data_IF_840870796779
#
_entry.id   IF_840870796779
#
_cell.length_a   1.000
_cell.length_b   1.000
_cell.length_c   1.000
_cell.angle_alpha   90.00
_cell.angle_beta   90.00
_cell.angle_gamma   90.00
#
_symmetry.space_group_name_H-M   'P 1'
#
loop_
_entity.id
_entity.type
_entity.pdbx_description
1 polymer ?
#
# COMPACT_ATOMS: atom_id res chain seq x y z
N UNK A 1 5.09 23.49 0.74
CA UNK A 1 4.19 24.74 1.22
C UNK A 1 4.27 24.42 2.76
N UNK A 2 3.89 25.40 3.37
CA UNK A 2 2.98 25.34 4.90
C UNK A 2 1.48 25.29 4.46
N UNK A 3 1.10 24.15 5.12
CA UNK A 3 -0.17 23.85 4.81
C UNK A 3 -1.67 24.91 5.31
N UNK A 4 -1.24 25.90 6.35
CA UNK A 4 -1.64 26.90 6.76
C UNK A 4 -1.52 28.11 6.32
N UNK A 5 0.18 28.76 6.22
CA UNK A 5 0.59 30.10 5.73
C UNK A 5 1.22 30.44 4.55
N UNK A 6 0.68 29.47 3.87
CA UNK A 6 1.13 29.09 2.21
C UNK A 6 2.73 29.34 1.92
N UNK A 7 3.44 29.51 3.22
CA UNK A 7 5.18 30.13 3.13
C UNK A 7 5.78 28.74 2.51
N UNK A 8 6.76 29.32 1.30
CA UNK A 8 7.76 28.18 0.90
C UNK A 8 8.38 27.39 2.52
N UNK A 9 8.70 26.42 2.84
CA UNK A 9 9.38 25.94 3.84
C UNK A 9 10.34 25.03 2.61
N UNK A 10 11.24 24.54 3.53
CA UNK A 10 12.69 23.64 2.60
C UNK A 10 12.84 23.81 1.42
N UNK A 11 12.68 25.07 0.71
CA UNK A 11 12.47 25.63 -0.79
C UNK A 11 14.05 25.38 -1.11
N UNK A 12 14.78 26.03 0.04
CA UNK A 12 16.58 26.40 -0.07
C UNK A 12 16.68 27.27 -1.16
N UNK A 13 15.66 28.10 -1.69
CA UNK A 13 15.81 28.64 -2.73
C UNK A 13 15.32 28.02 -4.25
N UNK A 14 15.67 27.17 -4.16
CA UNK A 14 14.93 26.35 -5.60
C UNK A 14 13.65 26.41 -5.85
N UNK A 15 13.12 26.95 -7.21
CA UNK A 15 11.54 26.90 -7.14
C UNK A 15 10.93 26.06 -7.57
N UNK A 16 11.83 24.85 -8.00
CA UNK A 16 11.13 23.37 -8.53
C UNK A 16 10.63 22.79 -6.87
N UNK A 17 11.12 23.05 -5.68
CA UNK A 17 11.04 22.24 -4.38
C UNK A 17 9.46 23.27 -4.08
N UNK A 18 9.17 24.10 -4.40
CA UNK A 18 7.49 24.80 -3.74
C UNK A 18 6.65 23.68 -4.12
N UNK A 19 6.28 23.14 -5.20
CA UNK A 19 5.62 22.26 -5.60
C UNK A 19 5.67 21.13 -4.88
N UNK A 20 6.38 21.02 -3.78
CA UNK A 20 7.07 19.83 -2.90
C UNK A 20 7.56 18.69 -3.82
N UNK A 21 7.55 17.53 -2.55
CA UNK A 21 8.61 16.60 -2.97
C UNK A 21 7.37 15.39 -3.86
N UNK A 22 7.74 15.02 -4.72
CA UNK A 22 6.22 13.66 -5.48
C UNK A 22 6.38 12.77 -4.43
N UNK A 23 4.76 12.65 -4.76
CA UNK A 23 5.01 11.14 -3.60
C UNK A 23 5.08 10.08 -4.70
N UNK A 24 4.57 9.95 -5.97
CA UNK A 24 4.89 9.23 -6.75
C UNK A 24 6.63 8.68 -7.00
N UNK A 25 7.24 9.82 -6.97
CA UNK A 25 8.48 9.74 -7.54
C UNK A 25 9.53 9.21 -5.61
N UNK A 26 8.90 9.42 -4.99
CA UNK A 26 9.27 8.93 -3.50
C UNK A 26 9.24 7.63 -3.84
N UNK A 27 7.98 7.09 -4.05
CA UNK A 27 7.01 5.96 -4.41
C UNK A 27 7.63 4.68 -4.98
N UNK A 28 8.33 5.31 -6.35
CA UNK A 28 9.08 4.22 -7.25
C UNK A 28 10.48 4.42 -6.71
N UNK A 29 11.29 5.19 -6.06
CA UNK A 29 12.29 5.19 -5.18
C UNK A 29 12.25 4.33 -4.56
N UNK A 30 11.40 4.26 -3.66
CA UNK A 30 10.98 3.35 -2.14
C UNK A 30 11.67 1.57 -3.00
N UNK A 31 10.57 1.68 -3.75
CA UNK A 31 10.10 0.04 -3.60
C UNK A 31 10.90 -0.33 -5.37
N UNK A 32 11.07 0.73 -6.42
CA UNK A 32 11.87 -0.10 -7.71
C UNK A 32 12.89 0.14 -7.72
N UNK A 33 13.43 1.20 -7.55
CA UNK A 33 15.02 1.10 -7.49
C UNK A 33 15.92 0.14 -6.46
N UNK A 34 15.54 -0.34 -5.42
CA UNK A 34 16.14 -1.06 -4.68
C UNK A 34 15.82 -2.34 -5.37
N UNK A 35 15.15 -3.23 -5.96
CA UNK A 35 14.45 -3.90 -6.28
C UNK A 35 15.81 -4.42 -7.87
N UNK A 36 15.65 -3.46 -8.17
CA UNK A 36 16.49 -3.17 -10.07
C UNK A 36 17.82 -3.74 -9.42
N UNK A 37 18.52 -2.31 -8.11
CA UNK A 37 19.41 -2.83 -8.16
C UNK A 37 20.09 -3.95 -7.30
N UNK A 38 19.53 -4.39 -6.50
CA UNK A 38 19.53 -5.72 -5.69
C UNK A 38 19.71 -6.80 -7.24
N UNK A 39 18.99 -6.89 -7.80
CA UNK A 39 18.92 -7.34 -9.24
C UNK A 39 20.70 -7.56 -10.21
N UNK A 40 20.81 -6.11 -9.95
CA UNK A 40 22.19 -5.90 -10.57
C UNK A 40 23.55 -6.40 -10.20
N UNK A 41 23.50 -5.92 -8.94
CA UNK A 41 24.00 -6.06 -7.34
C UNK A 41 24.45 -7.30 -7.33
N UNK A 42 23.55 -8.35 -6.99
CA UNK A 42 23.58 -9.55 -7.05
C UNK A 42 24.02 -10.37 -7.34
N UNK A 43 24.99 -11.01 -7.13
CA UNK A 43 25.06 -12.44 -7.76
C UNK A 43 23.89 -13.08 -7.99
N UNK A 44 23.93 -13.23 -8.79
CA UNK A 44 22.28 -13.38 -9.23
C UNK A 44 22.11 -14.77 -9.23
N UNK A 45 21.11 -15.42 -8.39
CA UNK A 45 20.50 -16.53 -8.54
C UNK A 45 20.00 -16.51 -9.69
N UNK A 46 20.92 -16.64 -10.32
CA UNK A 46 20.75 -17.52 -11.73
C UNK A 46 20.34 -19.32 -11.62
N UNK A 47 19.35 -19.07 -10.65
CA UNK A 47 19.04 -20.60 -10.19
C UNK A 47 17.54 -20.89 -10.70
N UNK A 48 17.28 -19.91 -12.01
CA UNK A 48 16.23 -20.50 -12.99
C UNK A 48 17.01 -21.90 -14.02
N UNK A 49 17.10 -22.85 -12.83
CA UNK A 49 17.21 -23.81 -13.48
C UNK A 49 16.30 -25.20 -13.69
N UNK A 50 15.20 -24.19 -13.48
CA UNK A 50 13.71 -24.31 -14.35
C UNK A 50 13.40 -24.91 -15.49
N UNK A 51 12.92 -25.84 -15.84
CA UNK A 51 12.38 -25.93 -17.23
C UNK A 51 11.78 -25.39 -17.78
N UNK A 52 11.75 -24.42 -19.53
CA UNK A 52 11.10 -23.92 -19.51
C UNK A 52 9.67 -23.94 -19.38
N UNK A 53 9.34 -22.63 -18.96
CA UNK A 53 7.60 -22.34 -18.21
C UNK A 53 7.37 -22.65 -19.85
N UNK A 54 6.34 -23.46 -20.82
CA UNK A 54 5.40 -23.59 -21.44
C UNK A 54 4.25 -23.16 -20.96
N UNK A 55 3.84 -21.83 -21.50
CA UNK A 55 2.09 -21.82 -21.19
C UNK A 55 1.22 -22.23 -22.09
N UNK A 56 0.40 -22.94 -20.69
CA UNK A 56 -0.81 -23.45 -21.84
C UNK A 56 -1.90 -23.56 -21.06
N UNK A 57 -3.02 -23.17 -21.58
CA UNK A 57 -4.44 -22.99 -20.84
C UNK A 57 -4.76 -23.87 -20.46
N UNK A 58 -4.74 -25.19 -20.37
CA UNK A 58 -4.77 -26.56 -20.06
C UNK A 58 -4.45 -26.22 -18.50
N UNK A 59 -3.48 -26.52 -18.48
CA UNK A 59 -2.75 -25.65 -16.87
C UNK A 59 -3.74 -25.17 -16.19
N UNK A 60 -4.18 -23.83 -16.79
CA UNK A 60 -4.61 -22.64 -16.58
C UNK A 60 -5.69 -23.35 -15.87
N UNK A 61 -6.82 -23.96 -16.73
CA UNK A 61 -8.35 -24.31 -16.47
C UNK A 61 -7.98 -25.55 -15.34
N UNK A 62 -7.28 -26.19 -15.30
CA UNK A 62 -6.85 -26.69 -14.25
C UNK A 62 -6.29 -26.32 -12.72
N UNK A 63 -5.68 -25.60 -12.52
CA UNK A 63 -5.41 -24.86 -11.36
C UNK A 63 -6.11 -24.08 -11.15
N UNK A 64 -6.80 -23.73 -12.08
CA UNK A 64 -8.31 -22.68 -11.56
C UNK A 64 -9.36 -23.86 -10.46
N UNK A 65 -9.80 -24.90 -11.66
CA UNK A 65 -10.46 -26.25 -10.61
C UNK A 65 -9.99 -26.42 -9.20
N UNK A 66 -8.61 -26.92 -9.21
CA UNK A 66 -7.96 -27.23 -8.16
C UNK A 66 -7.71 -26.26 -7.05
N UNK A 67 -7.84 -24.62 -6.76
CA UNK A 67 -8.33 -23.45 -6.22
C UNK A 67 -9.69 -23.64 -5.54
N UNK A 68 -10.71 -23.89 -6.21
CA UNK A 68 -11.91 -24.11 -6.30
C UNK A 68 -12.42 -25.20 -5.20
N UNK A 69 -11.57 -26.49 -6.18
CA UNK A 69 -11.66 -27.27 -4.43
C UNK A 69 -11.36 -27.24 -3.22
N UNK A 70 -11.00 -26.09 -3.24
CA UNK A 70 -9.90 -25.51 -1.10
C UNK A 70 -10.32 -24.32 -1.20
N UNK A 71 -12.04 -24.46 -0.65
CA UNK A 71 -13.16 -22.92 -0.17
C UNK A 71 -12.32 -22.60 0.81
N UNK A 72 -12.18 -24.04 1.98
CA UNK A 72 -11.83 -23.56 3.22
C UNK A 72 -10.80 -23.06 3.33
N UNK A 73 -9.32 -23.53 2.75
CA UNK A 73 -8.23 -22.86 2.76
C UNK A 73 -8.34 -21.25 2.27
N UNK A 74 -8.89 -21.00 1.18
CA UNK A 74 -9.28 -19.94 0.52
C UNK A 74 -10.23 -18.49 1.55
N UNK A 75 -11.26 -19.21 1.62
CA UNK A 75 -11.96 -18.28 2.75
C UNK A 75 -11.04 -18.02 4.43
N UNK A 76 -10.22 -19.28 4.63
CA UNK A 76 -9.52 -18.45 5.89
C UNK A 76 -8.34 -17.64 5.77
N UNK A 77 -7.57 -17.80 4.74
CA UNK A 77 -6.40 -17.08 3.95
C UNK A 77 -6.49 -15.80 3.96
N UNK A 78 -8.21 -15.80 3.43
CA UNK A 78 -8.40 -14.34 3.27
C UNK A 78 -8.65 -13.50 3.97
N UNK A 79 -9.42 -14.65 5.28
CA UNK A 79 -9.68 -13.76 6.38
C UNK A 79 -8.35 -13.23 7.17
N UNK A 80 -7.13 -13.99 7.23
CA UNK A 80 -6.12 -13.42 7.66
C UNK A 80 -5.87 -12.32 7.29
N UNK A 81 -5.88 -12.28 5.53
CA UNK A 81 -5.28 -11.16 4.78
C UNK A 81 -6.33 -9.94 5.43
N UNK A 82 -7.69 -10.27 5.26
CA UNK A 82 -8.31 -9.04 5.84
C UNK A 82 -8.04 -8.20 7.35
N UNK A 83 -7.77 -9.14 7.92
CA UNK A 83 -7.73 -9.13 9.86
C UNK A 83 -6.47 -8.23 9.43
N UNK A 84 -5.36 -8.79 8.98
CA UNK A 84 -3.95 -8.30 8.57
C UNK A 84 -3.97 -6.62 8.57
N UNK A 85 -4.52 -6.75 7.04
CA UNK A 85 -4.84 -5.51 6.16
C UNK A 85 -5.40 -4.68 7.27
N UNK A 86 -5.87 -5.01 7.88
CA UNK A 86 -6.78 -3.71 8.90
C UNK A 86 -6.05 -3.24 9.81
N UNK A 87 -4.44 -3.87 9.97
CA UNK A 87 -3.41 -3.18 11.12
C UNK A 87 -2.54 -2.27 9.78
N UNK A 88 -2.20 -1.13 10.53
CA UNK A 88 -1.42 0.13 9.21
C UNK A 88 -0.27 -0.34 9.88
N UNK A 89 0.54 -0.71 8.04
CA UNK A 89 1.79 -0.48 8.20
C UNK A 89 2.70 -2.66 7.76
N UNK A 90 1.36 -3.06 8.29
CA UNK A 90 1.62 -4.57 8.17
C UNK A 90 2.17 -5.40 6.82
N UNK A 91 1.37 -4.18 5.83
CA UNK A 91 1.20 -5.15 4.31
C UNK A 91 1.02 -6.12 4.16
N UNK A 92 1.01 -6.81 2.87
CA UNK A 92 0.82 -8.16 2.21
C UNK A 92 1.55 -9.55 2.50
N UNK A 93 2.92 -8.82 2.86
CA UNK A 93 4.04 -10.10 3.27
C UNK A 93 4.09 -10.31 4.31
N UNK A 94 3.48 -9.83 5.32
CA UNK A 94 3.37 -10.09 7.17
C UNK A 94 1.77 -10.88 6.78
N UNK A 95 0.85 -10.79 5.57
CA UNK A 95 -0.11 -11.56 5.42
C UNK A 95 -0.01 -12.65 5.05
N UNK A 96 0.74 -12.83 4.19
CA UNK A 96 1.16 -13.87 3.26
C UNK A 96 1.79 -14.74 4.22
N UNK A 97 2.65 -14.48 4.95
CA UNK A 97 3.72 -14.87 5.87
C UNK A 97 2.97 -16.16 6.75
N UNK A 98 2.05 -15.20 7.44
CA UNK A 98 1.15 -15.93 8.71
C UNK A 98 0.00 -16.86 8.26
N UNK A 99 -0.60 -16.55 7.05
CA UNK A 99 -1.01 -17.31 6.05
C UNK A 99 -0.97 -18.70 5.75
N UNK A 100 0.00 -18.95 5.33
CA UNK A 100 1.50 -19.82 4.86
C UNK A 100 1.64 -21.11 6.35
N UNK A 101 1.98 -19.73 6.96
CA UNK A 101 2.33 -20.22 8.42
C UNK A 101 0.80 -21.19 8.78
N UNK A 102 -0.18 -20.85 9.01
CA UNK A 102 -1.44 -20.88 9.05
C UNK A 102 -1.82 -22.79 8.32
N UNK A 103 -1.82 -22.48 6.96
CA UNK A 103 -1.84 -22.97 6.03
C UNK A 103 -1.05 -24.37 6.56
N UNK A 104 -0.17 -24.57 6.57
CA UNK A 104 0.87 -25.39 6.77
C UNK A 104 0.63 -26.64 8.13
N UNK A 105 0.26 -25.01 9.51
CA UNK A 105 -0.15 -25.83 10.59
C UNK A 105 -1.52 -26.41 10.37
N UNK A 106 -2.20 -26.56 10.12
CA UNK A 106 -3.80 -27.15 9.93
C UNK A 106 -3.93 -28.32 8.30
N UNK A 107 -2.75 -27.96 8.04
CA UNK A 107 -2.28 -29.23 6.81
C UNK A 107 -2.39 -30.44 6.77
N UNK A 108 -3.26 -31.55 6.05
CA UNK A 108 -2.89 -32.99 6.42
C UNK A 108 -1.56 -33.45 6.50
N UNK A 109 -1.02 -32.63 5.17
CA UNK A 109 0.47 -32.70 4.77
C UNK A 109 1.16 -31.70 4.54
N UNK A 110 1.64 -31.70 5.79
CA UNK A 110 2.66 -30.21 6.20
C UNK A 110 3.76 -30.43 5.50
N UNK A 111 4.19 -31.74 5.52
CA UNK A 111 5.73 -32.15 4.64
C UNK A 111 5.96 -32.06 3.54
N UNK A 112 4.57 -31.47 2.60
CA UNK A 112 4.80 -30.71 1.67
C UNK A 112 4.99 -29.33 1.24
N UNK A 113 4.84 -28.93 2.27
CA UNK A 113 5.09 -26.85 1.86
C UNK A 113 6.62 -26.94 2.36
N UNK A 114 6.88 -25.64 1.44
CA UNK A 114 8.01 -25.18 0.95
C UNK A 114 9.05 -26.44 -0.31
N UNK A 115 7.95 -27.67 -0.62
CA UNK A 115 8.44 -28.00 -1.92
C UNK A 115 7.62 -28.29 -3.00
N UNK A 116 6.46 -26.94 -3.21
CA UNK A 116 6.24 -26.53 -4.40
C UNK A 116 4.82 -26.88 -4.59
N UNK A 117 3.96 -26.95 -3.19
CA UNK A 117 3.03 -27.44 -3.23
C UNK A 117 2.03 -26.26 -3.49
N UNK A 118 0.63 -26.22 -4.07
CA UNK A 118 0.24 -25.17 -4.88
C UNK A 118 -0.54 -24.93 -3.42
N UNK A 119 -1.24 -25.45 -2.47
CA UNK A 119 -1.68 -24.86 -0.97
C UNK A 119 -1.11 -23.78 -0.47
N UNK A 120 0.28 -23.81 -0.80
CA UNK A 120 1.31 -22.94 0.53
C UNK A 120 0.83 -21.72 -0.67
N UNK A 121 1.05 -21.66 -1.72
CA UNK A 121 0.71 -20.60 -2.64
C UNK A 121 -0.50 -19.93 -2.85
N UNK A 122 -1.79 -20.57 -3.55
CA UNK A 122 -2.96 -20.33 -2.89
C UNK A 122 -3.30 -19.66 -1.44
N UNK A 123 -2.53 -20.37 -0.30
CA UNK A 123 -3.00 -19.88 0.64
C UNK A 123 -2.33 -18.29 1.26
N UNK A 124 -0.78 -18.03 0.32
CA UNK A 124 -0.24 -17.18 0.51
C UNK A 124 -0.94 -15.62 -0.40
N UNK A 125 -1.12 -16.07 -1.29
CA UNK A 125 -1.65 -15.35 -2.41
C UNK A 125 -3.21 -14.62 -2.00
N UNK A 126 -3.83 -15.43 -1.47
CA UNK A 126 -5.35 -15.32 -1.06
C UNK A 126 -5.41 -14.48 0.15
N UNK A 127 -4.22 -14.47 1.06
CA UNK A 127 -4.20 -13.36 2.31
C UNK A 127 -3.79 -12.31 1.70
N UNK A 128 -2.82 -11.90 0.67
CA UNK A 128 -2.34 -10.97 -0.21
C UNK A 128 -3.05 -10.23 -0.26
N UNK A 129 -3.92 -10.68 -0.96
CA UNK A 129 -4.94 -10.16 -2.07
C UNK A 129 -6.21 -9.66 -0.93
N UNK A 130 -6.54 -10.30 -0.16
CA UNK A 130 -7.05 -10.05 0.91
C UNK A 130 -7.23 -8.44 1.73
N UNK A 131 -5.92 -8.55 1.94
CA UNK A 131 -5.18 -7.20 2.66
C UNK A 131 -5.42 -6.28 1.95
N UNK A 132 -5.09 -6.10 0.51
CA UNK A 132 -6.03 -5.15 0.38
C UNK A 132 -7.18 -3.95 0.15
N UNK A 133 -8.16 -4.80 0.35
CA UNK A 133 -9.44 -4.61 0.60
C UNK A 133 -9.57 -4.15 2.03
N UNK A 134 -8.61 -5.52 2.77
CA UNK A 134 -8.73 -5.07 4.34
C UNK A 134 -7.93 -4.02 5.00
N UNK A 135 -7.05 -3.26 4.05
CA UNK A 135 -6.58 -1.72 4.16
C UNK A 135 -7.40 -0.69 3.88
N UNK A 136 -8.11 -0.77 3.04
CA UNK A 136 -9.12 0.16 3.39
C UNK A 136 -10.36 0.67 4.27
N UNK A 137 -10.39 -0.20 4.85
CA UNK A 137 -11.67 -0.40 5.89
C UNK A 137 -10.97 0.76 7.19
N UNK A 138 -9.69 0.95 7.55
CA UNK A 138 -9.03 2.02 8.25
C UNK A 138 -9.32 3.22 7.42
N UNK A 139 -8.87 3.16 6.41
CA UNK A 139 -8.96 3.93 5.67
C UNK A 139 -10.08 4.96 5.32
N UNK A 140 -11.06 4.32 4.63
CA UNK A 140 -12.44 4.72 4.65
C UNK A 140 -13.48 5.30 5.38
N UNK A 141 -12.87 4.47 6.97
CA UNK A 141 -13.54 4.98 8.54
C UNK A 141 -12.88 5.97 8.90
N UNK A 142 -11.44 6.08 9.50
CA UNK A 142 -10.74 6.58 9.95
C UNK A 142 -9.77 7.66 9.68
N UNK A 143 -9.36 7.46 7.89
CA UNK A 143 -8.86 8.38 7.51
C UNK A 143 -7.24 8.06 7.00
N UNK A 144 -7.19 6.91 8.47
CA UNK A 144 -5.69 6.23 8.29
C UNK A 144 -5.53 4.61 7.78
N UNK A 145 -4.60 5.01 6.24
CA UNK A 145 -4.38 4.39 5.07
C UNK A 145 -3.16 3.27 6.40
N UNK A 146 -3.81 2.14 5.64
CA UNK A 146 -3.07 0.78 6.04
C UNK A 146 -2.15 0.25 5.32
N UNK A 147 -2.04 0.81 4.19
CA UNK A 147 -1.00 0.17 2.84
C UNK A 147 -0.66 1.22 2.15
N UNK A 148 0.16 1.31 1.50
CA UNK A 148 1.07 1.94 0.68
C UNK A 148 -0.28 2.55 -0.67
N UNK A 149 -1.13 1.26 -1.28
CA UNK A 149 -1.88 1.69 -1.87
C UNK A 149 -2.99 2.53 -1.31
N UNK A 150 -3.57 2.21 -0.91
CA UNK A 150 -4.32 2.82 0.06
C UNK A 150 -4.15 3.92 0.32
N UNK A 151 -2.84 4.70 0.75
CA UNK A 151 -3.02 6.03 1.07
C UNK A 151 -2.49 6.47 -0.32
N UNK A 152 -2.35 5.87 -1.10
CA UNK A 152 -2.88 6.54 -2.47
C UNK A 152 -4.11 7.22 -2.61
N UNK A 153 -4.58 6.31 -2.69
CA UNK A 153 -6.31 6.30 -2.99
C UNK A 153 -7.10 7.58 -1.76
N UNK A 154 -6.16 7.57 -0.49
CA UNK A 154 -6.53 8.43 0.37
C UNK A 154 -5.87 10.11 -0.16
N UNK A 155 -4.82 9.98 -0.83
CA UNK A 155 -4.64 11.27 -1.56
C UNK A 155 -5.51 11.96 -2.66
N UNK A 156 -6.18 10.79 -3.58
CA UNK A 156 -6.76 10.71 -4.53
C UNK A 156 -8.64 11.13 -4.15
N UNK A 157 -9.06 10.74 -2.95
CA UNK A 157 -10.23 11.33 -1.87
C UNK A 157 -10.40 12.44 -1.62
N UNK A 158 -8.97 12.93 -0.91
CA UNK A 158 -8.87 14.17 -0.64
C UNK A 158 -8.24 15.44 -1.87
N UNK A 159 -7.93 14.77 -3.06
CA UNK A 159 -7.86 15.78 -3.94
C UNK A 159 -9.23 16.29 -4.70
N UNK A 160 -10.39 15.29 -4.71
CA UNK A 160 -11.70 15.54 -5.32
C UNK A 160 -12.71 16.35 -3.56
N UNK A 161 -11.86 16.76 -2.36
CA UNK A 161 -12.89 17.22 -1.53
C UNK A 161 -13.20 16.33 -0.73
N UNK A 162 -12.91 15.16 -0.86
CA UNK A 162 -13.43 14.11 -0.14
C UNK A 162 -12.58 13.80 0.90
N UNK A 163 -13.16 14.01 2.23
CA UNK A 163 -12.45 13.66 3.58
C UNK A 163 -12.99 12.12 4.46
N UNK A 164 -11.65 11.26 4.21
CA UNK A 164 -12.41 9.60 4.76
C UNK A 164 -12.66 9.96 6.09
N UNK A 165 -13.76 9.26 6.72
CA UNK A 165 -14.23 9.23 7.88
C UNK A 165 -16.31 8.78 8.04
N UNK A 166 -16.18 8.97 9.00
CA UNK A 166 -17.84 9.26 9.34
C UNK A 166 -18.45 9.71 8.13
N UNK A 167 -18.42 10.97 7.81
CA UNK A 167 -18.83 12.04 7.27
C UNK A 167 -18.70 11.50 5.47
N UNK A 168 -17.83 11.32 5.39
CA UNK A 168 -17.58 10.42 4.16
C UNK A 168 -18.74 9.68 3.10
N UNK A 169 -19.52 8.55 4.18
CA UNK A 169 -21.08 7.94 4.14
C UNK A 169 -21.82 8.27 4.54
N UNK A 170 -21.52 9.62 5.09
CA UNK A 170 -22.93 10.41 5.12
C UNK A 170 -23.34 11.47 4.16
N UNK A 171 -22.52 12.39 3.65
CA UNK A 171 -22.07 13.24 2.83
C UNK A 171 -22.38 12.81 1.60
N UNK A 172 -21.03 12.11 1.31
CA UNK A 172 -20.87 11.50 -0.03
C UNK A 172 -20.81 10.12 -0.48
N UNK A 173 -22.15 9.41 0.46
CA UNK A 173 -22.25 8.36 0.08
C UNK A 173 -22.62 7.04 -1.17
N UNK A 174 -22.81 8.18 -1.97
CA UNK A 174 -23.00 7.47 -3.43
C UNK A 174 -21.66 7.43 -4.42
N UNK A 175 -20.95 8.38 -3.89
CA UNK A 175 -19.55 8.27 -4.84
C UNK A 175 -18.48 7.04 -3.77
N UNK A 176 -18.71 6.59 -2.66
CA UNK A 176 -18.40 5.97 -1.63
C UNK A 176 -18.72 4.67 -1.89
N UNK A 177 -20.11 4.20 -2.15
CA UNK A 177 -20.89 2.96 -2.31
C UNK A 177 -20.38 2.84 -4.27
N UNK A 178 -20.22 3.58 -5.02
CA UNK A 178 -20.13 3.57 -6.40
C UNK A 178 -18.73 2.89 -6.28
N UNK A 179 -17.28 3.50 -5.73
CA UNK A 179 -16.02 3.00 -5.47
C UNK A 179 -16.10 1.68 -4.60
N UNK A 180 -16.55 1.59 -3.60
CA UNK A 180 -16.87 0.20 -3.30
C UNK A 180 -17.81 -0.93 -4.56
N UNK A 181 -18.50 -0.79 -5.13
CA UNK A 181 -18.95 -1.71 -5.80
C UNK A 181 -17.77 -1.53 -7.39
N UNK A 182 -17.04 -0.49 -7.74
CA UNK A 182 -16.00 -0.60 -8.84
C UNK A 182 -14.82 -1.50 -8.18
N UNK A 183 -14.30 -1.47 -6.89
CA UNK A 183 -13.57 -2.79 -6.13
C UNK A 183 -14.79 -4.10 -6.30
N UNK A 184 -15.40 -4.31 -6.40
CA UNK A 184 -15.97 -5.69 -7.10
C UNK A 184 -15.80 -5.98 -8.52
N UNK A 185 -15.81 -5.07 -9.24
CA UNK A 185 -15.75 -4.99 -10.81
C UNK A 185 -14.14 -5.24 -11.18
N UNK A 186 -13.70 -4.51 -10.33
CA UNK A 186 -12.19 -4.82 -10.92
C UNK A 186 -11.62 -6.28 -10.12
N UNK A 187 -11.89 -6.52 -8.86
CA UNK A 187 -12.00 -8.16 -8.39
C UNK A 187 -12.34 -9.16 -9.45
N UNK A 188 -13.34 -9.41 -10.65
CA UNK A 188 -13.63 -9.44 -11.98
C UNK A 188 -12.93 -9.10 -12.87
N UNK A 189 -12.54 -8.06 -12.79
CA UNK A 189 -11.43 -7.85 -14.39
C UNK A 189 -10.16 -8.40 -13.68
N UNK A 190 -9.89 -8.16 -12.65
CA UNK A 190 -8.22 -8.88 -12.09
C UNK A 190 -8.63 -10.68 -12.21
N UNK A 191 -9.47 -10.88 -12.34
CA UNK A 191 -9.60 -12.26 -12.18
C UNK A 191 -9.46 -13.01 -13.85
N UNK A 192 -9.76 -12.10 -14.83
CA UNK A 192 -10.60 -12.37 -16.05
C UNK A 192 -8.77 -12.01 -16.90
N UNK A 193 -8.37 -11.09 -16.66
CA UNK A 193 -7.07 -10.14 -17.21
C UNK A 193 -6.03 -10.80 -16.42
N UNK A 194 -5.80 -11.74 -15.48
CA UNK A 194 -4.59 -11.62 -15.02
C UNK A 194 -4.65 -12.99 -14.85
N UNK A 195 -5.58 -14.37 -15.50
CA UNK A 195 -5.57 -14.91 -15.87
C UNK A 195 -4.89 -15.45 -17.18
N UNK A 196 -5.84 -14.30 -18.16
CA UNK A 196 -4.63 -14.37 -19.54
C UNK A 196 -3.39 -13.59 -19.68
N UNK A 197 -3.06 -12.32 -18.29
CA UNK A 197 -1.85 -12.31 -18.72
C UNK A 197 -1.16 -13.43 -18.07
N UNK A 198 -1.76 -14.02 -17.95
CA UNK A 198 -0.76 -15.22 -16.69
C UNK A 198 0.09 -15.52 -17.90
N UNK A 199 -0.37 -16.23 -18.85
CA UNK A 199 -0.12 -16.99 -20.21
C UNK A 199 1.17 -15.86 -20.90
N UNK A 200 0.98 -14.26 -20.97
CA UNK A 200 1.65 -13.34 -21.72
C UNK A 200 2.80 -13.57 -20.74
N UNK A 201 3.15 -13.36 -19.28
CA UNK A 201 3.74 -13.00 -18.47
C UNK A 201 4.65 -14.62 -18.20
N UNK A 202 4.39 -15.26 -18.65
CA UNK A 202 4.67 -16.74 -18.41
C UNK A 202 5.94 -16.94 -19.48
N UNK A 203 6.08 -16.28 -20.43
CA UNK A 203 7.07 -15.85 -21.16
C UNK A 203 7.86 -15.08 -20.90
N UNK A 204 8.09 -13.84 -20.04
CA UNK A 204 8.77 -13.03 -20.01
C UNK A 204 9.36 -13.50 -18.17
N UNK A 205 9.04 -14.63 -17.78
CA UNK A 205 9.65 -15.15 -17.05
C UNK A 205 10.96 -15.92 -17.28
N UNK A 206 10.85 -16.38 -18.38
CA UNK A 206 11.65 -17.04 -19.46
C UNK A 206 13.30 -15.89 -19.74
N UNK A 207 13.03 -15.00 -19.39
CA UNK A 207 14.06 -14.04 -19.77
C UNK A 207 14.92 -13.57 -18.28
N UNK A 208 16.08 -13.45 -18.52
CA UNK A 208 17.29 -13.69 -17.20
C UNK A 208 16.76 -12.17 -16.62
N UNK A 209 16.76 -11.77 -15.59
CA UNK A 209 16.74 -11.14 -14.53
C UNK A 209 17.20 -9.76 -15.10
N UNK A 210 18.33 -10.31 -14.85
CA UNK A 210 19.76 -9.53 -15.72
C UNK A 210 19.56 -8.55 -16.87
N UNK A 211 18.53 -9.07 -17.69
CA UNK A 211 18.43 -8.63 -18.91
C UNK A 211 17.30 -7.40 -19.31
N UNK A 212 16.25 -7.94 -18.16
CA UNK A 212 15.11 -6.91 -17.71
C UNK A 212 15.26 -5.40 -17.27
N UNK A 213 16.30 -5.67 -15.88
CA UNK A 213 16.46 -4.85 -15.27
C UNK A 213 16.94 -3.67 -15.89
N UNK A 214 17.43 -3.13 -17.06
CA UNK A 214 17.72 -2.42 -17.36
C UNK A 214 17.02 -1.80 -18.34
N UNK A 215 15.82 -2.97 -18.35
CA UNK A 215 14.64 -2.00 -18.91
C UNK A 215 13.61 -0.91 -18.35
N UNK A 216 13.75 -2.10 -17.03
CA UNK A 216 13.04 -1.24 -16.13
C UNK A 216 13.38 -0.22 -15.40
N UNK A 217 14.45 -0.21 -15.13
CA UNK A 217 15.32 1.51 -14.64
C UNK A 217 14.83 2.27 -15.77
N UNK A 218 15.19 1.40 -17.17
CA UNK A 218 14.84 3.03 -18.00
C UNK A 218 13.19 3.46 -17.68
N UNK A 219 12.68 2.55 -17.87
CA UNK A 219 11.12 3.01 -17.64
C UNK A 219 10.50 3.18 -15.89
N UNK A 220 11.37 2.87 -15.10
CA UNK A 220 11.32 3.79 -14.12
C UNK A 220 11.38 4.87 -14.11
N UNK A 221 12.75 5.94 -14.58
CA UNK A 221 13.03 6.96 -14.52
C UNK A 221 11.85 8.11 -15.72
N UNK A 222 11.86 6.98 -16.76
CA UNK A 222 11.12 7.99 -17.61
C UNK A 222 9.50 7.93 -16.73
N UNK A 223 9.38 6.97 -16.02
CA UNK A 223 7.90 7.38 -15.28
C UNK A 223 7.57 8.37 -14.78
N UNK A 224 8.83 8.40 -13.47
CA UNK A 224 9.10 9.20 -12.92
C UNK A 224 9.00 10.98 -13.35
N UNK A 225 9.77 10.89 -14.26
CA UNK A 225 10.05 11.80 -15.06
C UNK A 225 8.80 12.33 -15.75
N UNK A 226 7.59 11.59 -16.12
CA UNK A 226 6.58 12.02 -17.03
C UNK A 226 4.94 12.44 -16.24
N UNK A 227 5.64 12.36 -14.56
CA UNK A 227 3.91 12.25 -13.83
C UNK A 227 4.12 13.78 -13.78
N UNK A 228 4.67 14.49 -13.98
CA UNK A 228 5.26 16.18 -13.44
C UNK A 228 5.52 16.49 -14.52
N UNK A 229 6.01 16.66 -15.25
CA UNK A 229 7.39 16.92 -16.49
C UNK A 229 8.83 17.92 -15.58
N UNK A 230 9.07 17.14 -14.85
CA UNK A 230 9.87 17.57 -13.69
C UNK A 230 11.23 16.55 -13.40
N UNK A 231 12.36 17.51 -13.78
CA UNK A 231 13.62 16.38 -13.86
C UNK A 231 13.98 16.37 -11.90
N UNK A 232 13.75 17.11 -11.11
CA UNK A 232 13.44 16.76 -9.97
C UNK A 232 12.53 15.76 -9.31
N UNK A 233 11.65 15.09 -10.15
CA UNK A 233 11.25 13.94 -9.69
C UNK A 233 11.67 13.01 -9.82
N UNK A 234 12.72 12.72 -10.70
CA UNK A 234 13.53 11.85 -11.28
C UNK A 234 14.34 11.84 -9.84
N UNK A 235 15.82 12.82 -9.51
CA UNK A 235 16.22 12.91 -8.42
C UNK A 235 15.75 12.57 -7.03
N UNK A 236 14.55 13.18 -7.26
CA UNK A 236 13.86 12.45 -5.67
C UNK A 236 13.68 10.41 -5.86
N UNK A 237 13.46 10.61 -6.78
CA UNK A 237 13.09 9.02 -7.05
C UNK A 237 14.71 8.32 -6.88
N UNK A 238 15.68 8.71 -7.40
CA UNK A 238 17.28 8.20 -7.15
C UNK A 238 17.24 8.26 -5.86
N UNK A 239 17.45 10.07 -5.26
CA UNK A 239 17.39 9.56 -3.44
C UNK A 239 16.86 8.27 -2.85
N UNK A 240 15.57 8.50 -2.73
CA UNK A 240 15.02 7.47 -2.27
C UNK A 240 15.20 6.21 -2.63
N UNK A 241 15.34 5.95 -3.76
CA UNK A 241 15.80 4.41 -3.96
C UNK A 241 17.40 4.16 -3.47
N UNK A 242 18.15 5.20 -3.83
CA UNK A 242 19.64 4.96 -3.04
C UNK A 242 19.46 4.46 -1.54
N UNK A 243 18.51 5.63 -0.64
CA UNK A 243 18.04 5.30 0.90
C UNK A 243 17.38 3.92 1.03
N UNK A 244 15.85 3.45 0.35
CA UNK A 244 15.57 2.38 0.18
C UNK A 244 16.43 0.97 -0.08
N UNK A 245 17.22 1.13 -0.97
CA UNK A 245 18.40 0.21 -1.45
C UNK A 245 19.35 -0.49 -0.46
N UNK A 246 19.83 0.74 0.90
CA UNK A 246 20.64 0.80 1.90
C UNK A 246 19.95 0.60 3.16
N UNK A 247 19.15 0.52 2.77
CA UNK A 247 17.52 0.05 4.42
C UNK A 247 17.50 -1.53 4.38
N UNK A 248 17.50 -1.88 2.67
CA UNK A 248 17.02 -3.14 2.43
C UNK A 248 18.04 -3.85 2.57
N UNK A 249 19.23 -3.62 2.36
CA UNK A 249 20.85 -4.20 3.06
C UNK A 249 20.79 -3.92 4.46
N UNK A 250 20.23 -3.40 4.99
CA UNK A 250 20.06 -3.49 6.62
C UNK A 250 18.98 -4.27 7.22
N UNK A 251 17.90 -4.72 5.96
CA UNK A 251 17.26 -5.43 6.03
C UNK A 251 16.15 -4.93 7.01
N UNK A 252 15.67 -4.04 6.45
CA UNK A 252 14.55 -2.81 7.04
C UNK A 252 13.70 -3.09 5.94
N UNK A 253 12.27 -3.08 6.09
CA UNK A 253 11.72 -3.15 5.05
C UNK A 253 10.85 -1.77 4.60
N UNK A 254 11.25 -0.82 3.51
CA UNK A 254 10.39 0.20 3.30
C UNK A 254 9.46 1.02 3.64
N UNK A 255 8.41 0.02 3.85
CA UNK A 255 6.50 0.44 3.62
C UNK A 255 6.71 1.73 4.90
N UNK A 256 7.27 1.24 6.44
CA UNK A 256 7.10 1.92 7.74
C UNK A 256 7.37 3.34 7.20
N UNK A 257 8.62 3.38 6.60
CA UNK A 257 9.12 4.72 5.51
C UNK A 257 8.50 6.08 4.91
N UNK A 258 7.53 4.61 3.89
CA UNK A 258 6.68 5.43 3.06
C UNK A 258 5.44 5.80 3.81
N UNK A 259 4.85 4.87 4.37
CA UNK A 259 3.46 5.34 5.47
C UNK A 259 4.14 6.59 5.87
N UNK A 260 5.14 6.65 6.77
CA UNK A 260 5.70 8.03 7.64
C UNK A 260 5.43 9.35 6.79
N UNK A 261 6.11 9.00 5.19
CA UNK A 261 5.89 10.12 4.20
C UNK A 261 4.80 10.24 3.52
N UNK A 262 4.07 9.31 3.64
CA UNK A 262 2.42 9.81 3.29
C UNK A 262 1.68 10.68 4.65
N UNK A 263 1.75 10.37 6.09
CA UNK A 263 1.61 10.22 6.88
C UNK A 263 2.01 11.86 7.48
N UNK A 264 2.91 12.20 7.19
CA UNK A 264 3.79 13.52 7.46
C UNK A 264 3.08 14.72 7.14
N UNK A 265 2.38 15.17 6.26
CA UNK A 265 1.49 16.00 6.28
C UNK A 265 0.22 16.31 6.87
N UNK A 266 -0.11 15.28 6.97
CA UNK A 266 -1.53 14.89 7.91
C UNK A 266 -1.36 15.26 9.56
N UNK A 267 0.16 14.83 10.10
CA UNK A 267 0.62 15.06 11.15
C UNK A 267 0.50 16.23 11.26
N UNK A 268 1.63 17.04 10.35
CA UNK A 268 2.05 18.42 10.37
C UNK A 268 0.75 19.21 10.38
N UNK A 269 -0.37 19.28 10.02
CA UNK A 269 -1.84 19.93 9.73
C UNK A 269 -1.90 19.78 10.95
N UNK A 270 -2.15 18.34 11.59
CA UNK A 270 -3.23 18.13 12.94
C UNK A 270 -2.23 19.09 14.17
N UNK A 271 -0.88 19.09 13.87
CA UNK A 271 -0.02 19.47 15.12
C UNK A 271 -0.09 21.19 14.47
N UNK A 272 -0.17 21.43 13.40
CA UNK A 272 -0.53 22.94 13.63
C UNK A 272 -1.96 23.79 13.99
N UNK A 273 -2.82 23.20 13.45
CA UNK A 273 -4.36 23.19 13.89
C UNK A 273 -4.64 23.23 15.40
N UNK A 274 -3.69 21.50 16.29
CA UNK A 274 -4.29 21.76 17.82
C UNK A 274 -2.78 22.58 18.45
N UNK A 275 -1.86 23.12 17.53
CA UNK A 275 -0.95 24.48 18.50
C UNK A 275 -1.64 25.54 18.48
N UNK A 276 -2.49 25.69 17.19
CA UNK A 276 -3.43 27.24 17.12
C UNK A 276 -4.52 27.40 18.49
N UNK A 277 -5.21 26.28 18.27
CA UNK A 277 -6.44 26.14 19.63
C UNK A 277 -5.70 26.48 20.64
N UNK A 278 -4.78 24.89 21.06
CA UNK A 278 -4.04 25.27 21.83
C UNK A 278 -3.70 26.73 22.80
N UNK A 279 -2.99 27.41 21.61
CA UNK A 279 -1.95 28.80 21.88
C UNK A 279 -3.43 29.58 22.49
N UNK A 280 -4.68 29.52 22.11
CA UNK A 280 -5.66 29.74 22.68
C UNK A 280 -6.24 30.01 23.58
N UNK A 281 -5.95 28.84 24.41
CA UNK A 281 -6.57 27.88 25.15
C UNK A 281 -5.45 28.04 26.51
N UNK A 282 -4.18 28.39 25.88
CA UNK A 282 -3.28 28.50 27.32
C UNK A 282 -2.15 27.20 27.41
N UNK A 283 -2.46 26.30 27.00
CA UNK A 283 -1.60 25.08 27.01
C UNK A 283 -2.00 23.72 26.02
N UNK A 284 -1.01 23.83 25.02
CA UNK A 284 -0.66 23.17 23.51
C UNK A 284 -0.64 21.59 24.48
N UNK A 285 -0.26 21.04 24.85
CA UNK A 285 0.30 20.10 25.15
C UNK A 285 -1.01 18.97 25.86
N UNK A 286 -2.26 19.83 26.57
CA UNK A 286 -3.04 19.30 27.29
C UNK A 286 -4.05 19.21 26.34
N UNK A 287 -3.95 20.36 24.94
CA UNK A 287 -5.57 19.97 24.57
C UNK A 287 -4.97 19.13 23.32
N UNK A 288 -3.62 18.87 23.14
CA UNK A 288 -3.56 17.59 22.16
C UNK A 288 -3.98 16.05 23.02
N UNK A 289 -3.27 15.72 24.37
CA UNK A 289 -3.96 15.18 25.21
C UNK A 289 -5.46 14.86 25.83
N UNK A 290 -6.14 15.94 25.35
CA UNK A 290 -7.56 16.04 26.08
C UNK A 290 -8.67 16.16 24.82
N UNK A 291 -8.21 16.39 23.42
CA UNK A 291 -8.55 16.64 22.59
C UNK A 291 -9.44 14.87 21.94
N UNK A 292 -8.58 13.55 21.96
CA UNK A 292 -9.05 12.48 21.64
C UNK A 292 -9.98 12.47 22.55
N UNK A 293 -9.48 12.64 24.01
CA UNK A 293 -10.07 11.83 25.45
C UNK A 293 -11.97 12.46 25.28
N UNK A 294 -11.60 14.16 24.84
CA UNK A 294 -13.22 14.60 24.30
C UNK A 294 -13.81 14.41 23.49
N UNK A 295 -13.17 14.45 22.30
CA UNK A 295 -14.11 13.90 21.44
C UNK A 295 -15.21 12.21 21.79
N UNK A 296 -14.64 11.89 22.23
CA UNK A 296 -14.55 9.74 22.44
C UNK A 296 -15.67 10.05 23.81
N UNK A 297 -15.63 11.09 24.72
CA UNK A 297 -16.78 11.08 26.02
C UNK A 297 -17.81 12.00 25.39
N UNK A 298 -17.58 12.95 24.37
CA UNK A 298 -18.78 13.77 23.81
C UNK A 298 -19.70 13.10 22.99
N UNK A 299 -19.03 12.00 22.03
CA UNK A 299 -19.66 11.01 21.18
C UNK A 299 -21.27 10.48 21.78
N UNK A 300 -20.33 9.68 23.71
CA UNK A 300 -20.97 9.02 24.72
C UNK A 300 -21.87 9.51 25.09
N UNK A 301 -21.90 10.79 25.28
CA UNK A 301 -22.68 11.78 25.69
C UNK A 301 -23.55 12.31 24.96
N UNK A 302 -23.43 12.65 23.93
CA UNK A 302 -24.61 13.30 22.84
C UNK A 302 -24.71 14.78 23.41
N UNK A 303 -23.68 15.34 23.53
CA UNK A 303 -23.01 16.63 23.96
C UNK A 303 -21.97 16.94 22.42
N UNK A 304 -22.63 18.29 22.20
CA UNK A 304 -21.56 19.04 21.00
C UNK A 304 -20.32 19.84 21.77
N UNK A 305 -19.71 19.92 21.18
CA UNK A 305 -17.94 20.92 22.02
C UNK A 305 -18.67 22.22 22.47
N UNK A 306 -19.72 23.06 22.40
CA UNK A 306 -20.44 24.16 22.52
C UNK A 306 -21.39 23.84 24.01
N UNK A 307 -21.53 22.44 24.80
CA UNK A 307 -22.41 21.96 25.17
C UNK A 307 -23.53 22.17 25.71
N UNK A 308 -24.06 22.15 24.12
CA UNK A 308 -25.49 21.75 23.50
C UNK A 308 -25.62 20.50 23.77
N UNK A 309 -26.85 20.18 24.08
CA UNK A 309 -27.46 18.49 23.83
C UNK A 309 -28.14 18.86 22.94
N UNK A 310 -27.87 17.87 21.93
CA UNK A 310 -28.45 17.37 20.43
C UNK A 310 -29.94 16.52 20.53
#
# INVERSE_FOLDING_TARGET
>A
MASLSGDARLTFGFPELQSGISLAGALIGFFCLPEILSTIIGKGQDNYTGEKIRPSLKVLFATIFDLVKMPFLLIRSSLIGLVVGIAPGAGGNIASMVSYSEATRWDKKPEEFGKGTIRGVAASEAANSAMAPGSLIPLLTLGIPGSPPAAIILGALMLHGMQPGVDLFATHGGVTYTFMMGLFVAAFAILIFGSLGSFLFSLLINIPAKSLAPVILLMTVLGSYAIRNNLLDVWVMLLFGGIGFFLNKLSYHPAPLVLGFILGPYIEEGLVQSTMIGGAKGSVVLYICLLYTSDAADEGLGVDLGGRRI
#
